data_IF_458789011564
#
_entry.id   IF_458789011564
#
_cell.length_a   1.000
_cell.length_b   1.000
_cell.length_c   1.000
_cell.angle_alpha   90.00
_cell.angle_beta   90.00
_cell.angle_gamma   90.00
#
_symmetry.space_group_name_H-M   'P 1'
#
loop_
_entity.id
_entity.type
_entity.pdbx_description
1 polymer ?
#
# COMPACT_ATOMS: atom_id res chain seq x y z
N UNK A 1 -9.00 -29.59 44.18
CA UNK A 1 -8.26 -28.18 43.49
C UNK A 1 -7.06 -27.62 44.56
N UNK A 2 -5.65 -27.94 44.03
CA UNK A 2 -5.05 -27.67 44.80
C UNK A 2 -4.90 -25.85 44.70
N UNK A 3 -5.27 -25.48 45.89
CA UNK A 3 -5.28 -23.75 46.02
C UNK A 3 -3.81 -23.26 45.63
N UNK A 4 -2.54 -23.68 46.17
CA UNK A 4 -0.94 -23.45 45.65
C UNK A 4 -1.03 -23.03 44.21
N UNK A 5 -1.43 -24.01 43.81
CA UNK A 5 -1.36 -24.52 41.66
C UNK A 5 -2.21 -22.99 41.13
N UNK A 6 -3.55 -22.97 42.19
CA UNK A 6 -4.12 -21.56 41.82
C UNK A 6 -3.50 -20.26 41.89
N UNK A 7 -2.77 -19.94 43.14
CA UNK A 7 -2.63 -19.19 43.01
C UNK A 7 -1.01 -18.46 42.02
N UNK A 8 -0.49 -19.43 41.92
CA UNK A 8 0.80 -19.60 41.05
C UNK A 8 0.24 -19.04 39.63
N UNK A 9 -0.34 -19.40 39.10
CA UNK A 9 -1.50 -19.59 37.65
C UNK A 9 -1.46 -17.96 37.57
N UNK A 10 -2.60 -17.83 38.54
CA UNK A 10 -3.04 -16.29 38.78
C UNK A 10 -2.05 -15.30 39.12
N UNK A 11 -1.18 -15.78 40.00
CA UNK A 11 0.32 -14.60 39.74
C UNK A 11 0.76 -14.53 38.67
N UNK A 12 1.27 -15.56 37.84
CA UNK A 12 1.63 -15.58 36.09
C UNK A 12 0.75 -15.18 35.11
N UNK A 13 -0.50 -15.07 35.42
CA UNK A 13 -1.28 -14.49 34.74
C UNK A 13 -1.30 -12.87 34.99
N UNK A 14 -1.16 -12.73 36.03
CA UNK A 14 -1.69 -10.99 35.94
C UNK A 14 -0.13 -10.08 36.13
N UNK A 15 0.96 -11.22 35.89
CA UNK A 15 2.24 -10.60 35.34
C UNK A 15 2.38 -10.42 33.98
N UNK A 16 2.20 -11.52 33.15
CA UNK A 16 1.84 -11.67 31.57
C UNK A 16 0.89 -10.28 31.55
N UNK A 17 -0.12 -10.80 32.06
CA UNK A 17 -1.19 -9.14 31.37
C UNK A 17 -0.62 -7.91 32.14
N UNK A 18 -0.17 -7.68 33.14
CA UNK A 18 1.01 -6.44 33.44
C UNK A 18 1.65 -6.04 31.90
N UNK A 19 2.71 -7.18 31.78
CA UNK A 19 3.93 -7.00 30.82
C UNK A 19 3.58 -6.59 29.68
N UNK A 20 2.54 -7.48 29.19
CA UNK A 20 1.64 -6.83 27.57
C UNK A 20 0.92 -6.11 27.88
N UNK A 21 0.35 -5.29 28.84
CA UNK A 21 -0.60 -3.98 29.04
C UNK A 21 0.51 -2.66 29.17
N UNK A 22 2.14 -3.03 29.68
CA UNK A 22 3.12 -2.15 29.24
C UNK A 22 3.64 -2.24 28.14
N UNK A 23 3.83 -2.85 27.39
CA UNK A 23 4.23 -3.14 26.01
C UNK A 23 3.51 -2.21 25.09
N UNK A 24 2.15 -2.25 24.95
CA UNK A 24 1.12 -2.24 24.41
C UNK A 24 1.42 -0.42 24.99
N UNK A 25 1.50 -0.42 26.38
CA UNK A 25 1.74 1.06 26.28
C UNK A 25 2.76 2.13 25.48
N UNK A 26 3.41 1.12 25.52
CA UNK A 26 4.94 1.41 25.38
C UNK A 26 4.74 2.27 23.56
N UNK A 27 4.41 0.76 22.97
CA UNK A 27 3.98 1.03 21.63
C UNK A 27 3.27 2.44 21.39
N UNK A 28 2.19 2.57 21.60
CA UNK A 28 1.65 3.72 21.82
C UNK A 28 2.23 4.86 22.27
N UNK A 29 2.82 5.08 23.18
CA UNK A 29 3.47 5.97 23.56
C UNK A 29 4.24 6.54 22.38
N UNK A 30 5.33 5.79 21.69
CA UNK A 30 6.22 6.09 20.58
C UNK A 30 5.47 6.31 19.68
N UNK A 31 4.39 5.80 19.53
CA UNK A 31 3.38 6.05 18.03
C UNK A 31 3.36 7.79 18.11
N UNK A 32 2.32 8.06 19.70
CA UNK A 32 1.79 9.32 20.02
C UNK A 32 3.04 10.51 19.64
N UNK A 33 4.75 9.96 19.97
CA UNK A 33 5.73 10.85 19.92
C UNK A 33 5.76 10.84 18.80
N UNK A 34 5.96 9.77 17.92
CA UNK A 34 6.24 9.93 16.07
C UNK A 34 5.21 11.21 15.59
N UNK A 35 3.65 10.98 16.04
CA UNK A 35 2.84 11.42 15.39
C UNK A 35 2.45 13.32 15.82
N UNK A 36 2.87 13.45 16.69
CA UNK A 36 3.24 14.43 17.90
C UNK A 36 4.32 15.31 16.96
N UNK A 37 5.16 14.96 17.27
CA UNK A 37 6.82 15.27 16.47
C UNK A 37 6.50 15.89 14.88
N UNK A 38 5.36 14.75 14.26
CA UNK A 38 5.11 14.83 12.54
C UNK A 38 4.34 16.31 12.21
N UNK A 39 3.13 16.04 13.45
CA UNK A 39 2.38 17.41 13.64
C UNK A 39 2.81 18.92 13.67
N UNK A 40 3.82 18.50 14.88
CA UNK A 40 3.96 20.15 15.26
C UNK A 40 5.19 20.91 14.19
N UNK A 41 6.08 19.62 13.47
CA UNK A 41 7.10 20.30 12.24
C UNK A 41 6.29 20.35 11.38
N UNK A 42 5.88 19.25 10.69
CA UNK A 42 5.02 19.13 9.39
C UNK A 42 4.37 20.82 9.23
N UNK A 43 2.86 20.98 10.26
CA UNK A 43 2.11 22.28 10.26
C UNK A 43 2.82 23.32 10.14
N UNK A 44 3.99 23.00 10.76
CA UNK A 44 4.94 24.38 11.36
C UNK A 44 5.84 24.93 10.22
N UNK A 45 5.76 23.66 9.30
CA UNK A 45 6.32 24.05 7.65
C UNK A 45 5.47 24.29 6.70
N UNK A 46 4.09 23.94 7.16
CA UNK A 46 2.87 24.19 5.71
C UNK A 46 3.32 25.65 5.16
N UNK A 47 2.98 26.10 4.20
CA UNK A 47 2.26 27.33 3.23
C UNK A 47 2.31 26.50 1.76
N UNK A 48 1.25 27.79 1.59
CA UNK A 48 0.96 27.33 0.12
C UNK A 48 2.18 27.46 -1.03
N UNK A 49 3.05 28.00 -0.65
CA UNK A 49 4.51 27.61 -1.29
C UNK A 49 4.39 25.70 -2.00
N UNK A 50 4.13 24.88 -0.97
CA UNK A 50 4.17 23.51 -0.98
C UNK A 50 4.01 23.49 -2.10
N UNK A 51 2.58 23.27 -2.32
CA UNK A 51 1.56 22.99 -3.42
C UNK A 51 1.78 23.47 -4.68
N UNK A 52 2.76 24.80 -4.63
CA UNK A 52 2.60 25.42 -6.16
C UNK A 52 3.99 25.55 -6.42
N UNK A 53 5.30 25.25 -5.92
CA UNK A 53 6.31 25.82 -6.07
C UNK A 53 6.87 24.51 -5.92
N UNK A 54 7.97 24.15 -7.03
CA UNK A 54 9.06 23.46 -7.50
C UNK A 54 10.21 22.89 -5.98
N UNK A 55 10.56 21.51 -6.34
CA UNK A 55 11.32 21.32 -4.98
C UNK A 55 12.93 22.21 -5.22
N UNK A 56 13.43 22.95 -4.46
CA UNK A 56 14.27 24.20 -4.53
C UNK A 56 15.36 23.45 -4.10
N UNK A 57 16.35 24.12 -5.20
CA UNK A 57 17.89 24.20 -4.81
C UNK A 57 18.54 24.01 -3.25
N UNK A 58 19.52 23.65 -2.94
CA UNK A 58 19.79 23.90 -1.65
C UNK A 58 20.05 25.11 -1.08
N UNK A 59 19.65 25.82 -0.06
CA UNK A 59 19.61 26.89 0.63
C UNK A 59 18.93 27.77 -0.03
N UNK A 60 17.52 27.43 -1.05
CA UNK A 60 16.37 28.59 -1.38
C UNK A 60 15.26 27.90 -0.72
N UNK A 61 14.26 28.83 -0.70
CA UNK A 61 13.06 28.61 -0.51
C UNK A 61 12.19 27.60 -1.81
N UNK A 62 11.32 26.62 -1.70
CA UNK A 62 10.40 26.09 -2.34
C UNK A 62 9.23 25.60 -1.63
N UNK A 63 9.14 24.20 -3.33
CA UNK A 63 8.00 23.49 -2.81
C UNK A 63 8.07 21.90 -2.78
N UNK A 64 6.77 21.33 -3.29
CA UNK A 64 6.92 19.69 -3.02
C UNK A 64 5.85 19.62 -4.49
N UNK A 65 5.84 20.78 -5.57
CA UNK A 65 4.65 20.11 -6.26
C UNK A 65 4.65 19.08 -7.29
N UNK A 66 6.17 19.32 -8.01
CA UNK A 66 7.22 18.40 -8.14
C UNK A 66 6.91 16.59 -8.02
N UNK A 67 6.94 16.64 -6.86
CA UNK A 67 6.60 15.28 -6.00
C UNK A 67 5.82 14.92 -5.35
N UNK A 68 4.82 15.73 -5.28
CA UNK A 68 3.27 15.40 -5.43
C UNK A 68 2.63 14.93 -6.42
N UNK A 69 2.79 15.89 -7.85
CA UNK A 69 2.79 14.82 -9.03
C UNK A 69 3.03 13.74 -9.58
N UNK A 70 4.29 13.58 -9.29
CA UNK A 70 4.79 12.43 -9.24
C UNK A 70 4.59 11.10 -8.68
N UNK A 71 4.21 11.49 -7.16
CA UNK A 71 3.90 10.53 -6.40
C UNK A 71 2.34 9.99 -6.97
N UNK A 72 1.59 10.72 -7.65
CA UNK A 72 -0.09 10.47 -7.61
C UNK A 72 0.50 9.86 -9.27
N UNK A 73 0.81 9.73 -10.02
CA UNK A 73 1.31 9.60 -11.05
C UNK A 73 1.73 8.01 -11.46
N UNK A 74 3.32 8.03 -10.40
CA UNK A 74 3.63 6.80 -10.53
C UNK A 74 2.40 5.92 -9.92
N UNK A 75 1.73 6.41 -8.57
CA UNK A 75 0.85 5.63 -7.63
C UNK A 75 -0.08 4.67 -8.66
N UNK A 76 -0.60 5.67 -9.91
CA UNK A 76 -1.56 5.62 -10.14
C UNK A 76 -1.38 4.60 -11.89
N UNK A 77 0.20 4.74 -11.89
CA UNK A 77 0.29 3.76 -12.92
C UNK A 77 1.07 2.68 -12.12
N UNK A 78 1.34 1.91 -11.47
CA UNK A 78 1.39 0.77 -10.66
C UNK A 78 0.01 0.35 -10.20
N UNK A 79 -0.95 0.89 -9.75
CA UNK A 79 -2.49 0.39 -9.87
C UNK A 79 -2.72 0.03 -10.95
N UNK A 80 -2.41 0.60 -12.38
CA UNK A 80 -3.81 0.51 -12.88
C UNK A 80 -2.73 -0.81 -13.45
N UNK A 81 -1.39 -0.92 -13.85
CA UNK A 81 -0.53 -2.05 -13.99
C UNK A 81 -0.90 -3.41 -13.07
N UNK A 82 -0.96 -3.16 -11.69
CA UNK A 82 -0.40 -4.30 -10.79
C UNK A 82 -2.32 -4.64 -10.74
N UNK A 83 -3.11 -3.47 -10.31
CA UNK A 83 -4.59 -4.25 -9.62
C UNK A 83 -5.78 -5.03 -10.74
N UNK A 84 -6.01 -4.54 -12.05
CA UNK A 84 -6.30 -5.67 -12.85
C UNK A 84 -5.73 -7.28 -12.91
N UNK A 85 -4.23 -7.18 -12.71
CA UNK A 85 -3.54 -8.04 -13.50
C UNK A 85 -3.73 -9.17 -11.92
N UNK A 86 -4.56 -8.44 -10.99
CA UNK A 86 -4.38 -9.12 -9.45
C UNK A 86 -5.44 -9.82 -9.09
N UNK A 87 -6.47 -8.91 -9.76
CA UNK A 87 -8.01 -9.27 -9.60
C UNK A 87 -8.07 -10.58 -10.81
N UNK A 88 -7.75 -10.29 -11.82
CA UNK A 88 -7.82 -11.97 -13.07
C UNK A 88 -6.92 -12.69 -12.09
N UNK A 89 -6.15 -13.18 -11.66
CA UNK A 89 -5.14 -14.09 -11.33
C UNK A 89 -5.71 -14.74 -9.46
N UNK A 90 -6.46 -13.66 -8.80
CA UNK A 90 -7.04 -13.55 -7.74
C UNK A 90 -8.43 -15.09 -8.52
N UNK A 91 -9.60 -14.21 -9.16
CA UNK A 91 -10.42 -15.02 -9.60
C UNK A 91 -9.72 -16.34 -10.23
N UNK A 92 -8.99 -16.08 -11.03
CA UNK A 92 -8.54 -17.91 -11.19
C UNK A 92 -8.26 -18.72 -10.34
N UNK A 93 -7.85 -17.94 -9.18
CA UNK A 93 -7.55 -19.11 -7.83
C UNK A 93 -8.61 -18.96 -7.08
N UNK A 94 -9.46 -18.51 -7.53
CA UNK A 94 -10.99 -18.68 -6.56
C UNK A 94 -11.67 -19.32 -6.86
N UNK A 95 -12.10 -19.14 -8.54
CA UNK A 95 -12.75 -19.88 -9.16
C UNK A 95 -12.74 -20.86 -9.99
N UNK A 96 -11.22 -20.98 -10.43
CA UNK A 96 -10.98 -22.44 -11.23
C UNK A 96 -9.82 -22.83 -10.70
N UNK A 97 -9.16 -22.59 -10.08
CA UNK A 97 -7.68 -23.33 -9.40
C UNK A 97 -8.06 -23.77 -7.70
N UNK A 98 -9.17 -24.25 -7.29
CA UNK A 98 -9.07 -24.64 -5.89
C UNK A 98 -8.25 -25.63 -5.52
N UNK A 99 -8.25 -26.42 -6.61
CA UNK A 99 -7.53 -28.09 -6.05
C UNK A 99 -6.23 -28.08 -7.17
N UNK A 100 -5.95 -27.45 -8.15
CA UNK A 100 -4.87 -27.31 -9.73
C UNK A 100 -3.55 -27.02 -8.74
N UNK A 101 -2.27 -27.71 -9.70
CA UNK A 101 -1.22 -27.77 -9.04
C UNK A 101 -0.46 -26.19 -9.53
N UNK A 102 -1.45 -25.52 -10.94
CA UNK A 102 -0.98 -24.66 -10.99
C UNK A 102 -1.07 -23.44 -10.29
N UNK A 103 -2.41 -23.67 -9.20
CA UNK A 103 -2.75 -22.56 -8.36
C UNK A 103 -1.89 -22.78 -6.78
N UNK A 104 -1.66 -23.76 -6.86
CA UNK A 104 -0.31 -24.22 -5.88
C UNK A 104 0.85 -23.02 -5.95
N UNK A 105 1.40 -23.67 -7.10
CA UNK A 105 2.81 -22.89 -7.59
C UNK A 105 2.26 -21.05 -7.90
N UNK A 106 1.36 -20.83 -8.23
CA UNK A 106 1.09 -19.35 -7.87
C UNK A 106 0.80 -18.33 -6.70
N UNK A 107 0.06 -19.14 -5.53
CA UNK A 107 -0.04 -19.11 -4.26
C UNK A 107 1.32 -19.00 -3.75
N UNK A 108 2.38 -20.04 -4.10
CA UNK A 108 3.25 -20.43 -4.00
C UNK A 108 4.60 -18.71 -4.17
N UNK A 109 4.23 -18.63 -5.19
CA UNK A 109 5.01 -17.23 -6.22
C UNK A 109 4.70 -16.09 -5.45
N UNK A 110 2.97 -15.78 -5.38
CA UNK A 110 2.36 -15.00 -4.39
C UNK A 110 2.70 -14.42 -3.08
N UNK A 111 2.90 -15.95 -2.40
CA UNK A 111 3.47 -15.90 -0.81
C UNK A 111 5.10 -15.19 -0.79
N UNK A 112 5.43 -15.54 -1.79
CA UNK A 112 7.26 -15.44 -2.11
C UNK A 112 7.03 -13.75 -2.39
N UNK A 113 6.78 -13.23 -3.15
CA UNK A 113 6.41 -11.94 -3.60
C UNK A 113 5.94 -10.54 -2.30
N UNK A 114 4.84 -11.12 -1.33
CA UNK A 114 4.47 -10.69 -0.05
C UNK A 114 5.51 -10.61 0.67
N UNK A 115 6.45 -11.77 0.79
CA UNK A 115 7.67 -11.47 1.81
C UNK A 115 8.55 -11.14 1.86
N UNK A 116 9.00 -10.64 0.18
CA UNK A 116 10.59 -10.26 -0.23
C UNK A 116 10.38 -8.63 0.24
N UNK A 117 11.34 -8.05 0.68
CA UNK A 117 11.76 -6.80 0.67
C UNK A 117 11.83 -6.19 -0.41
N UNK A 118 10.74 -4.59 -0.27
CA UNK A 118 10.31 -4.15 -1.37
C UNK A 118 12.03 -3.21 -1.98
N UNK A 119 12.97 -3.64 -1.49
CA UNK A 119 14.36 -3.09 -2.20
C UNK A 119 14.72 -3.61 -3.21
N UNK A 120 14.22 -5.37 -2.64
CA UNK A 120 14.69 -6.55 -3.76
C UNK A 120 13.70 -5.98 -5.24
N UNK A 121 12.74 -6.06 -5.23
CA UNK A 121 11.87 -5.84 -6.48
C UNK A 121 12.43 -4.46 -6.95
N UNK A 122 12.89 -3.64 -6.06
CA UNK A 122 13.27 -2.63 -7.12
C UNK A 122 14.77 -2.34 -7.83
N UNK A 123 15.23 -3.68 -7.11
CA UNK A 123 16.67 -3.99 -7.60
C UNK A 123 16.38 -5.23 -8.29
N UNK A 124 15.37 -5.76 -8.75
CA UNK A 124 14.96 -6.32 -9.93
C UNK A 124 14.70 -5.64 -10.96
N UNK A 125 13.52 -4.90 -10.92
CA UNK A 125 13.10 -4.09 -11.99
C UNK A 125 14.42 -2.72 -12.00
N UNK A 126 15.01 -2.36 -11.47
CA UNK A 126 16.30 -2.30 -11.85
C UNK A 126 17.22 -2.83 -13.48
N UNK A 127 17.60 -4.06 -12.84
CA UNK A 127 18.06 -4.82 -13.63
C UNK A 127 17.48 -5.11 -14.90
N UNK A 128 16.24 -5.51 -14.87
CA UNK A 128 15.52 -5.83 -16.00
C UNK A 128 15.22 -4.63 -16.87
N UNK A 129 14.52 -2.92 -16.28
CA UNK A 129 13.97 -2.23 -17.03
C UNK A 129 15.24 -0.80 -17.15
N UNK A 130 16.09 -0.51 -16.05
CA UNK A 130 16.78 0.50 -15.98
C UNK A 130 17.79 0.58 -16.82
N UNK A 131 18.57 -0.99 -16.40
CA UNK A 131 20.03 -1.39 -16.88
C UNK A 131 19.65 -1.30 -18.19
N UNK A 132 18.86 -1.59 -18.78
CA UNK A 132 18.41 -2.14 -20.30
C UNK A 132 18.56 -0.88 -21.16
N UNK A 133 17.24 0.11 -20.36
CA UNK A 133 17.25 0.93 -21.50
C UNK A 133 17.73 2.76 -20.59
N UNK A 134 19.15 1.95 -20.25
CA UNK A 134 20.28 3.20 -20.21
C UNK A 134 19.97 3.85 -19.30
N UNK A 135 18.71 4.35 -18.71
CA UNK A 135 17.89 5.57 -17.88
C UNK A 135 17.08 5.29 -17.08
N UNK A 136 16.65 5.73 -15.25
CA UNK A 136 15.95 6.12 -14.86
C UNK A 136 14.26 6.43 -15.97
N UNK A 137 13.52 5.77 -15.33
CA UNK A 137 12.15 6.23 -15.74
C UNK A 137 11.01 6.30 -15.04
N UNK A 138 10.31 7.15 -15.22
CA UNK A 138 8.95 7.07 -14.29
C UNK A 138 7.80 5.42 -14.72
N UNK A 139 8.24 5.29 -15.89
CA UNK A 139 7.81 3.57 -16.01
C UNK A 139 8.50 2.65 -15.33
N UNK A 140 9.64 2.77 -14.78
CA UNK A 140 10.45 1.71 -14.40
C UNK A 140 9.88 1.53 -12.95
N UNK A 141 9.78 3.27 -12.46
CA UNK A 141 9.02 2.98 -10.90
C UNK A 141 7.27 2.37 -10.94
N UNK A 142 6.93 2.74 -12.01
CA UNK A 142 5.46 2.43 -12.30
C UNK A 142 5.45 0.87 -12.36
N UNK A 143 6.30 0.26 -12.79
CA UNK A 143 6.30 -1.68 -12.77
C UNK A 143 6.67 -2.05 -11.36
N UNK A 144 7.88 -1.40 -11.21
CA UNK A 144 8.29 -1.34 -9.63
C UNK A 144 6.94 -1.50 -8.31
N UNK A 145 6.27 -0.59 -8.41
CA UNK A 145 4.50 -0.42 -7.43
C UNK A 145 3.68 -1.15 -7.90
N UNK A 146 3.32 -1.97 -9.22
CA UNK A 146 2.72 -3.02 -9.96
C UNK A 146 2.83 -4.00 -9.23
N UNK A 147 4.33 -4.60 -9.48
CA UNK A 147 4.79 -5.88 -8.43
C UNK A 147 4.78 -5.82 -7.17
N UNK A 148 4.60 -4.82 -6.48
CA UNK A 148 3.75 -4.52 -5.32
C UNK A 148 2.60 -4.90 -4.59
N UNK A 149 1.78 -4.24 -5.82
CA UNK A 149 0.27 -4.20 -5.89
C UNK A 149 -0.06 -5.48 -5.77
N UNK A 150 0.44 -5.81 -7.07
CA UNK A 150 -0.10 -7.48 -7.80
C UNK A 150 -0.22 -8.14 -6.26
N UNK A 151 0.59 -8.52 -5.89
CA UNK A 151 0.52 -10.10 -4.59
C UNK A 151 -0.50 -9.54 -3.30
N UNK A 152 -0.94 -8.52 -3.36
CA UNK A 152 -1.70 -8.05 -2.44
C UNK A 152 -3.05 -8.09 -2.55
N UNK A 153 -3.14 -7.61 -4.12
CA UNK A 153 -4.48 -7.41 -5.10
C UNK A 153 -4.79 -9.33 -5.35
N UNK A 154 -4.06 -9.61 -5.45
CA UNK A 154 -4.40 -11.46 -5.44
C UNK A 154 -4.76 -11.69 -4.34
N UNK A 155 -3.86 -11.70 -3.51
CA UNK A 155 -4.62 -12.21 -2.07
C UNK A 155 -5.75 -12.06 -1.55
N UNK A 156 -6.15 -11.07 -1.68
CA UNK A 156 -7.98 -10.29 -1.16
C UNK A 156 -8.21 -10.38 -2.01
N UNK A 157 -8.20 -10.38 -3.59
CA UNK A 157 -9.01 -10.89 -4.55
C UNK A 157 -9.58 -12.45 -4.40
N UNK A 158 -8.95 -13.38 -4.14
CA UNK A 158 -8.61 -14.66 -3.82
C UNK A 158 -10.20 -15.01 -2.38
N UNK A 159 -9.20 -13.84 -1.24
CA UNK A 159 -9.94 -14.34 0.00
C UNK A 159 -11.60 -13.65 0.24
N UNK A 160 -11.72 -12.84 -0.67
CA UNK A 160 -12.97 -12.12 -0.75
C UNK A 160 -13.79 -12.75 -2.13
N UNK A 161 -13.35 -13.28 -2.97
CA UNK A 161 -14.50 -14.70 -3.71
C UNK A 161 -14.60 -15.48 -3.20
N UNK A 162 -13.79 -16.34 -2.22
CA UNK A 162 -13.80 -17.39 -1.23
C UNK A 162 -15.28 -16.88 -0.41
N UNK A 163 -14.98 -16.42 0.23
CA UNK A 163 -16.70 -16.28 0.99
C UNK A 163 -17.52 -15.20 0.62
N UNK A 164 -17.78 -15.81 -0.56
CA UNK A 164 -18.74 -15.73 -1.43
C UNK A 164 -19.75 -17.33 -1.41
N UNK A 165 -20.77 -17.41 -1.04
CA UNK A 165 -21.33 -19.19 -0.03
C UNK A 165 -21.34 -19.72 -1.75
N UNK A 166 -20.98 -20.71 -1.77
CA UNK A 166 -21.32 -22.02 -2.92
C UNK A 166 -22.80 -22.04 -3.35
N UNK A 167 -23.47 -21.42 -2.16
CA UNK A 167 -25.52 -21.86 -2.81
C UNK A 167 -25.37 -21.13 -3.08
N UNK A 168 -25.11 -19.59 -3.29
CA UNK A 168 -25.34 -18.34 -4.31
C UNK A 168 -25.09 -18.84 -5.94
N UNK A 169 -23.93 -19.86 -6.15
CA UNK A 169 -23.25 -20.25 -6.87
C UNK A 169 -23.85 -20.81 -7.54
N UNK A 170 -24.18 -22.30 -7.34
CA UNK A 170 -25.61 -23.26 -7.39
C UNK A 170 -26.62 -22.93 -7.82
N UNK A 171 -27.65 -22.04 -7.04
CA UNK A 171 -28.66 -21.04 -7.26
C UNK A 171 -28.62 -20.64 -8.49
N UNK A 172 -27.80 -19.90 -8.91
CA UNK A 172 -27.60 -19.21 -10.60
C UNK A 172 -27.17 -20.07 -11.50
N UNK A 173 -26.75 -21.14 -10.86
CA UNK A 173 -26.58 -22.06 -11.98
C UNK A 173 -27.71 -23.10 -12.21
N UNK A 174 -28.61 -23.57 -11.30
CA UNK A 174 -29.79 -23.94 -11.43
C UNK A 174 -30.71 -23.26 -12.43
N UNK A 175 -30.68 -21.94 -12.26
CA UNK A 175 -31.25 -21.19 -12.94
C UNK A 175 -30.73 -20.98 -15.03
N UNK A 176 -30.23 -22.00 -15.17
CA UNK A 176 -29.18 -21.74 -16.52
C UNK A 176 -27.95 -21.35 -17.04
N UNK A 177 -27.91 -20.27 -15.73
CA UNK A 177 -26.74 -19.05 -15.80
C UNK A 177 -25.37 -19.72 -16.43
N UNK A 178 -24.36 -19.38 -17.20
CA UNK A 178 -23.20 -20.09 -17.95
C UNK A 178 -22.38 -19.69 -16.78
N UNK A 179 -21.36 -20.21 -16.21
CA UNK A 179 -20.18 -20.21 -15.21
C UNK A 179 -19.54 -18.57 -15.54
N UNK A 180 -19.08 -18.12 -16.53
CA UNK A 180 -18.93 -16.53 -16.32
C UNK A 180 -19.89 -15.96 -16.05
N UNK A 181 -21.37 -15.57 -16.52
CA UNK A 181 -22.09 -14.87 -15.74
C UNK A 181 -22.39 -15.36 -14.39
N UNK A 182 -22.01 -15.97 -13.99
CA UNK A 182 -22.12 -16.56 -12.05
C UNK A 182 -20.98 -15.74 -11.60
N UNK A 183 -19.51 -15.65 -11.94
CA UNK A 183 -18.59 -15.01 -11.85
C UNK A 183 -18.39 -13.77 -11.99
N UNK A 184 -19.37 -13.19 -13.02
CA UNK A 184 -19.73 -11.67 -13.16
C UNK A 184 -20.50 -11.07 -12.36
N UNK A 185 -21.64 -11.20 -12.19
CA UNK A 185 -22.97 -11.01 -12.14
C UNK A 185 -23.36 -11.36 -10.39
N UNK A 186 -22.78 -12.93 -10.29
CA UNK A 186 -23.19 -13.34 -8.80
C UNK A 186 -21.83 -12.77 -7.82
N UNK A 187 -20.70 -13.57 -8.19
CA UNK A 187 -19.48 -13.51 -7.41
C UNK A 187 -19.03 -12.43 -7.03
N UNK A 188 -18.93 -11.92 -8.40
CA UNK A 188 -18.03 -10.11 -8.03
C UNK A 188 -18.84 -9.39 -7.39
N UNK A 189 -19.88 -9.29 -7.80
CA UNK A 189 -21.49 -8.30 -7.24
C UNK A 189 -21.32 -8.37 -5.52
N UNK A 190 -21.42 -10.08 -5.37
CA UNK A 190 -21.12 -10.16 -3.73
C UNK A 190 -19.54 -9.77 -3.21
N UNK A 191 -18.80 -9.87 -3.40
CA UNK A 191 -17.23 -9.54 -3.28
C UNK A 191 -16.90 -7.74 -3.54
N UNK A 192 -17.46 -7.21 -4.48
CA UNK A 192 -16.74 -6.20 -5.16
C UNK A 192 -16.65 -5.38 -4.01
N UNK A 193 -17.30 -4.98 -2.97
CA UNK A 193 -16.60 -4.39 -1.56
C UNK A 193 -15.42 -4.30 -1.13
N UNK A 194 -14.95 -5.74 -0.47
CA UNK A 194 -14.19 -6.46 -0.32
C UNK A 194 -12.54 -6.35 -1.03
N UNK A 195 -12.86 -6.51 -2.43
CA UNK A 195 -11.98 -6.36 -3.21
C UNK A 195 -11.75 -4.95 -3.48
N UNK A 196 -12.68 -3.88 -3.69
CA UNK A 196 -12.29 -2.50 -3.83
C UNK A 196 -11.29 -2.29 -2.59
N UNK A 197 -11.50 -2.70 -1.22
CA UNK A 197 -11.23 -2.39 -0.17
C UNK A 197 -9.65 -2.46 -0.06
N UNK A 198 -9.50 -3.81 -0.74
CA UNK A 198 -8.36 -4.72 -0.71
C UNK A 198 -7.10 -3.13 -1.76
N UNK A 199 -7.49 -3.40 -2.94
CA UNK A 199 -7.20 -2.02 -4.31
C UNK A 199 -6.80 -1.24 -3.43
N UNK A 200 -7.42 -0.67 -2.66
CA UNK A 200 -7.52 0.88 -1.81
C UNK A 200 -6.42 0.74 -0.71
N UNK A 201 -6.51 -0.66 -0.18
CA UNK A 201 -5.15 -0.72 0.76
C UNK A 201 -4.13 -1.03 0.19
N UNK A 202 -3.75 -1.39 -0.91
CA UNK A 202 -3.10 -1.60 -1.78
C UNK A 202 -2.21 -0.70 -1.74
N UNK A 203 -2.84 0.58 -2.64
CA UNK A 203 -3.02 1.76 -2.81
C UNK A 203 -1.90 2.49 -2.22
N UNK A 204 -2.58 2.26 -0.38
CA UNK A 204 -2.35 3.22 0.48
C UNK A 204 -0.97 2.94 1.08
N UNK A 205 -0.93 1.36 1.02
CA UNK A 205 0.68 0.94 0.87
C UNK A 205 1.79 1.09 -0.01
N UNK A 206 1.49 1.34 -1.27
CA UNK A 206 2.21 1.48 -2.54
C UNK A 206 3.01 3.05 -2.28
N UNK A 207 1.89 3.89 -1.47
CA UNK A 207 1.77 5.05 -1.44
C UNK A 207 3.32 5.92 -1.26
N UNK A 208 3.48 5.28 0.31
CA UNK A 208 4.95 5.36 0.72
C UNK A 208 6.04 4.64 0.53
N UNK A 209 6.00 4.36 -0.53
CA UNK A 209 7.55 3.66 -0.85
C UNK A 209 8.16 4.00 -1.27
N UNK A 210 9.57 3.96 -0.66
CA UNK A 210 10.71 4.67 -0.76
C UNK A 210 11.96 3.60 -1.74
N UNK A 211 12.05 3.07 -1.33
CA UNK A 211 13.27 1.83 -1.63
C UNK A 211 12.74 1.73 -3.46
N UNK A 212 11.85 0.75 -3.98
CA UNK A 212 12.25 0.57 -5.21
C UNK A 212 11.90 1.77 -5.73
N UNK A 213 11.62 2.80 -5.44
CA UNK A 213 11.30 3.86 -6.70
C UNK A 213 13.15 4.71 -6.60
N UNK A 214 13.76 4.56 -5.73
CA UNK A 214 15.29 5.32 -5.36
C UNK A 214 16.00 4.27 -6.45
N UNK A 215 15.46 3.12 -6.88
CA UNK A 215 16.30 2.67 -7.70
C UNK A 215 15.93 2.32 -9.42
N UNK A 216 14.41 3.06 -9.16
CA UNK A 216 13.90 2.88 -10.64
C UNK A 216 13.59 4.10 -11.25
N UNK A 217 13.22 4.85 -10.61
CA UNK A 217 12.60 6.15 -11.06
C UNK A 217 13.77 7.19 -10.58
N UNK A 218 14.48 7.22 -9.35
CA UNK A 218 15.78 8.23 -8.92
C UNK A 218 14.82 9.52 -8.35
N UNK A 219 15.68 10.86 -8.38
CA UNK A 219 14.36 11.77 -8.43
C UNK A 219 14.30 12.74 -9.68
N UNK A 220 14.24 13.86 -9.63
CA UNK A 220 13.85 15.31 -10.56
C UNK A 220 13.63 16.09 -10.14
N UNK A 221 14.63 17.50 -9.76
CA UNK A 221 14.53 18.53 -9.33
C UNK A 221 13.58 19.46 -9.97
N UNK A 222 12.97 19.09 -11.47
CA UNK A 222 12.59 20.02 -12.04
C UNK A 222 11.05 19.17 -12.54
N UNK A 223 9.77 19.70 -12.81
CA UNK A 223 8.95 19.50 -13.33
C UNK A 223 8.61 18.59 -14.60
N UNK A 224 8.83 16.96 -14.30
CA UNK A 224 8.91 15.98 -15.45
C UNK A 224 7.35 15.61 -15.68
N UNK A 225 6.81 15.46 -16.98
CA UNK A 225 5.97 14.86 -17.25
C UNK A 225 6.12 13.59 -18.22
N UNK A 226 7.19 13.63 -18.76
CA UNK A 226 8.16 12.82 -19.40
C UNK A 226 7.70 11.38 -18.80
N UNK A 227 7.10 10.09 -18.87
CA UNK A 227 7.06 9.04 -18.29
C UNK A 227 8.51 8.45 -18.55
N UNK A 228 9.19 8.14 -19.52
CA UNK A 228 10.39 7.75 -20.06
C UNK A 228 12.09 8.64 -19.35
N UNK A 229 11.67 9.58 -18.43
CA UNK A 229 12.80 10.36 -17.63
C UNK A 229 12.45 10.21 -16.29
N UNK A 230 13.51 10.33 -15.49
CA UNK A 230 13.44 10.74 -13.70
C UNK A 230 12.50 11.30 -13.74
N UNK A 231 11.58 11.13 -12.48
CA UNK A 231 10.46 11.98 -11.89
C UNK A 231 10.85 12.01 -10.30
N UNK A 232 10.36 13.07 -10.04
CA UNK A 232 10.28 13.61 -8.50
C UNK A 232 9.19 12.64 -7.80
N UNK A 233 10.06 11.82 -6.44
CA UNK A 233 8.38 11.24 -5.62
C UNK A 233 8.59 11.86 -4.29
N UNK A 234 7.36 12.21 -3.55
CA UNK A 234 7.61 12.30 -2.23
C UNK A 234 8.15 11.39 -1.32
N UNK A 235 7.87 10.16 -1.20
CA UNK A 235 9.13 8.93 -0.32
C UNK A 235 10.20 9.70 -0.24
N UNK A 236 11.03 9.85 -2.41
CA UNK A 236 12.18 9.93 -1.86
C UNK A 236 12.89 11.48 -2.07
N UNK A 237 12.19 12.45 -2.68
CA UNK A 237 12.88 13.13 -2.03
C UNK A 237 12.31 13.94 -0.27
N UNK A 238 11.47 13.02 0.33
CA UNK A 238 11.81 13.02 2.19
C UNK A 238 12.95 12.70 2.46
N UNK A 239 13.37 11.40 1.90
CA UNK A 239 14.52 10.86 2.43
C UNK A 239 15.67 11.61 2.28
N UNK A 240 15.82 12.21 0.81
CA UNK A 240 17.00 13.35 0.81
C UNK A 240 17.01 14.07 1.70
N UNK A 241 15.88 14.96 1.76
CA UNK A 241 15.84 15.70 2.35
C UNK A 241 16.21 15.84 3.81
N UNK A 242 15.45 14.85 4.51
CA UNK A 242 15.57 14.69 5.87
C UNK A 242 16.75 14.35 6.44
N UNK A 243 17.69 13.67 5.08
CA UNK A 243 19.13 13.86 5.18
C UNK A 243 19.92 14.77 5.44
N UNK A 244 19.37 15.58 4.55
CA UNK A 244 20.65 17.13 4.35
C UNK A 244 20.44 17.61 5.41
N UNK A 245 22.15 18.26 5.39
CA UNK A 245 22.28 19.76 6.20
C UNK A 245 21.12 20.92 6.54
N UNK A 246 20.78 21.05 5.21
CA UNK A 246 19.95 22.26 5.00
C UNK A 246 18.34 22.62 5.72
N UNK A 247 18.43 23.51 6.64
CA UNK A 247 16.93 23.06 7.37
C UNK A 247 16.08 23.42 6.38
N UNK A 248 16.08 24.28 5.68
CA UNK A 248 14.77 24.60 4.89
C UNK A 248 14.19 22.94 4.10
N UNK A 249 15.35 22.31 3.71
CA UNK A 249 15.00 21.21 3.03
C UNK A 249 14.30 19.72 4.37
N UNK A 250 15.46 20.39 5.37
CA UNK A 250 14.49 18.90 6.46
C UNK A 250 12.86 19.20 6.86
N UNK A 251 12.88 21.39 6.99
CA UNK A 251 11.51 21.43 7.08
C UNK A 251 10.45 21.52 6.25
N UNK A 252 10.81 21.17 4.52
CA UNK A 252 10.00 20.35 3.64
C UNK A 252 9.65 18.74 3.64
N UNK A 253 10.86 18.41 4.24
CA UNK A 253 10.39 17.20 4.29
C UNK A 253 9.47 16.56 5.82
N UNK A 254 9.70 17.25 6.44
CA UNK A 254 8.47 17.01 7.67
C UNK A 254 7.09 17.20 7.10
N UNK A 255 6.93 18.12 5.96
CA UNK A 255 6.11 18.53 5.69
C UNK A 255 5.22 17.28 4.54
N UNK A 256 6.51 16.94 3.81
CA UNK A 256 6.20 16.17 2.87
C UNK A 256 5.40 14.75 3.65
N UNK A 257 6.40 14.59 4.78
CA UNK A 257 5.73 13.47 5.63
C UNK A 257 4.98 13.12 6.29
N UNK A 258 4.23 14.88 6.60
CA UNK A 258 2.63 14.46 6.70
C UNK A 258 1.57 15.08 5.39
N UNK A 259 2.13 15.44 4.52
CA UNK A 259 1.02 15.12 3.35
C UNK A 259 0.64 13.85 2.96
N UNK A 260 1.92 13.15 2.76
CA UNK A 260 1.96 11.41 2.37
C UNK A 260 0.95 11.14 3.61
N UNK A 261 1.37 11.14 4.90
CA UNK A 261 0.43 10.78 5.57
C UNK A 261 -1.10 11.04 6.36
N UNK A 262 -1.44 12.50 5.58
CA UNK A 262 -2.69 12.73 5.75
C UNK A 262 -2.82 11.78 4.58
N UNK A 263 -2.37 11.38 3.05
CA UNK A 263 -2.96 11.43 2.67
C UNK A 263 -3.42 9.55 2.14
N UNK A 264 -2.72 8.60 2.74
CA UNK A 264 -2.46 7.51 3.37
C UNK A 264 -3.92 7.04 4.03
N UNK A 265 -3.51 8.43 5.32
CA UNK A 265 -4.96 7.86 6.29
C UNK A 265 -6.22 8.70 5.65
N UNK A 266 -6.27 9.41 4.65
CA UNK A 266 -7.69 9.42 3.98
C UNK A 266 -8.16 8.14 2.95
N UNK A 267 -7.19 7.95 2.54
CA UNK A 267 -7.39 6.59 1.48
C UNK A 267 -7.68 5.44 2.30
N UNK A 268 -6.75 5.00 3.76
CA UNK A 268 -7.49 4.22 4.82
C UNK A 268 -8.83 4.34 5.14
N UNK A 269 -9.28 5.99 5.50
CA UNK A 269 -10.86 6.24 6.01
C UNK A 269 -11.60 5.67 4.91
N UNK A 270 -11.52 5.82 3.74
CA UNK A 270 -12.30 5.91 2.57
C UNK A 270 -12.53 4.17 2.39
N UNK A 271 -11.43 3.53 2.13
CA UNK A 271 -11.29 2.09 2.22
C UNK A 271 -12.11 1.19 3.57
N UNK A 272 -12.44 1.85 4.69
CA UNK A 272 -13.11 1.42 5.54
C UNK A 272 -14.56 2.09 5.56
N UNK A 273 -14.91 3.30 5.52
CA UNK A 273 -16.68 3.68 5.22
C UNK A 273 -17.02 2.84 4.03
N UNK A 274 -16.36 2.53 2.72
CA UNK A 274 -16.92 1.56 1.82
C UNK A 274 -17.31 0.08 2.39
N UNK A 275 -16.36 -0.57 3.43
CA UNK A 275 -16.58 -1.85 3.90
C UNK A 275 -17.80 -1.88 4.94
N UNK A 276 -18.06 -0.98 5.79
CA UNK A 276 -19.16 -0.74 6.86
C UNK A 276 -20.42 0.08 6.13
N UNK A 277 -20.33 0.54 5.34
CA UNK A 277 -21.70 1.44 4.31
C UNK A 277 -22.71 0.14 3.93
N UNK A 278 -21.97 -1.32 4.04
CA UNK A 278 -23.02 -2.17 3.47
C UNK A 278 -23.41 -3.28 4.45
N UNK A 279 -22.88 -3.34 5.39
CA UNK A 279 -22.88 -4.31 6.68
C UNK A 279 -23.99 -3.61 6.85
N UNK A 280 -24.35 -2.10 6.78
CA UNK A 280 -26.23 -1.83 7.60
C UNK A 280 -27.25 -1.64 6.67
N UNK A 281 -26.99 -2.07 5.65
CA UNK A 281 -28.19 -2.16 4.62
C UNK A 281 -28.83 -3.57 4.51
N UNK A 282 -28.32 -4.56 4.77
CA UNK A 282 -28.48 -6.15 4.90
C UNK A 282 -29.73 -6.17 6.27
N UNK A 283 -29.55 -5.61 7.47
CA UNK A 283 -30.47 -5.36 9.11
C UNK A 283 -31.97 -5.03 8.52
#
# INVERSE_FOLDING_TARGET
MNAAIYRRRRWRNRAVMTLASAAAMSGLLVLFLILGTLLVKGVGSLSPAVFTQMTPPPGSAGGLLNAIYGSIVVTLVGTLLGAPVGILAGTYLAEFGRDTRLATVVRFINDVLLSAPSIVIGLFVYTVMVVRMGHFSAWAGGVALALLVLPVVVRTSEDMLRLVPDSMREASAALGSPRWVVILKVAYRAARAGIITGVLLAVARIAGETAPLLFTMLNNQFMSTDMNAPMANLPVVIFQFALSPYKDWQALAWCGALIITAAVLALNIVARALSVARTGSES
#
